data_IF_698468413230
#
_entry.id   IF_698468413230
#
_cell.length_a   1.000
_cell.length_b   1.000
_cell.length_c   1.000
_cell.angle_alpha   90.00
_cell.angle_beta   90.00
_cell.angle_gamma   90.00
#
_symmetry.space_group_name_H-M   'P 1'
#
loop_
_entity.id
_entity.type
_entity.pdbx_description
1 polymer ?
#
# COMPACT_ATOMS: atom_id res chain seq x y z
N UNK A 1 71.12 2.90 33.68
CA UNK A 1 70.00 3.95 33.62
C UNK A 1 68.78 3.65 32.56
N UNK A 2 70.19 3.17 31.05
CA UNK A 2 69.02 2.76 30.18
C UNK A 2 68.45 1.75 30.33
N UNK A 3 68.39 0.61 30.79
CA UNK A 3 67.31 -0.38 30.77
C UNK A 3 66.33 -0.10 31.15
N UNK A 4 66.08 0.76 32.96
CA UNK A 4 64.41 1.14 33.26
C UNK A 4 63.86 1.89 31.93
N UNK A 5 64.62 2.95 31.52
CA UNK A 5 64.27 4.02 30.32
C UNK A 5 63.44 2.97 29.01
N UNK A 6 63.87 1.96 28.88
CA UNK A 6 63.58 1.00 27.63
C UNK A 6 62.64 -0.19 28.28
N UNK A 7 62.31 -0.06 29.21
CA UNK A 7 61.01 -0.88 30.12
C UNK A 7 60.23 -0.36 30.27
N UNK A 8 60.21 1.32 30.64
CA UNK A 8 59.33 2.03 31.04
C UNK A 8 58.75 2.25 29.22
N UNK A 9 59.35 3.01 28.63
CA UNK A 9 58.81 3.05 27.07
C UNK A 9 57.85 2.16 26.65
N UNK A 10 58.32 0.62 26.95
CA UNK A 10 57.43 -0.38 26.59
C UNK A 10 56.20 -0.75 27.12
N UNK A 11 56.46 0.27 28.56
CA UNK A 11 54.99 -0.23 29.13
C UNK A 11 54.01 0.75 28.52
N UNK A 12 54.63 2.00 28.44
CA UNK A 12 53.66 2.89 28.14
C UNK A 12 53.12 2.86 26.84
N UNK A 13 53.78 2.04 25.87
CA UNK A 13 53.98 1.53 24.57
C UNK A 13 52.59 0.88 24.58
N UNK A 14 52.72 -0.20 25.66
CA UNK A 14 51.92 -1.47 25.52
C UNK A 14 50.01 -0.43 26.15
N UNK A 15 50.08 0.12 27.03
CA UNK A 15 49.25 0.77 28.13
C UNK A 15 48.41 1.64 26.58
N UNK A 16 49.22 2.51 26.17
CA UNK A 16 48.84 3.38 25.44
C UNK A 16 48.00 2.92 24.10
N UNK A 17 48.55 1.86 23.32
CA UNK A 17 47.92 0.74 22.49
C UNK A 17 46.81 0.27 22.97
N UNK A 18 46.41 -0.77 24.19
CA UNK A 18 45.01 -0.93 25.06
C UNK A 18 44.52 0.10 24.76
N UNK A 19 45.02 1.28 25.73
CA UNK A 19 43.74 2.48 25.73
C UNK A 19 43.44 2.87 24.90
N UNK A 20 44.26 3.04 24.02
CA UNK A 20 43.50 3.35 22.18
C UNK A 20 42.62 2.10 21.50
N UNK A 21 42.77 0.93 22.06
CA UNK A 21 42.44 0.06 21.69
C UNK A 21 40.97 0.07 22.11
N UNK A 22 40.46 -0.35 23.32
CA UNK A 22 39.35 -0.21 24.63
C UNK A 22 38.65 0.92 24.36
N UNK A 23 39.12 2.21 24.01
CA UNK A 23 38.40 3.25 24.11
C UNK A 23 37.97 3.32 22.76
N UNK A 24 38.34 2.84 21.70
CA UNK A 24 37.68 2.75 19.79
C UNK A 24 37.10 1.56 20.27
N UNK A 25 37.53 0.59 20.88
CA UNK A 25 36.19 -0.40 20.89
C UNK A 25 34.79 0.32 22.18
N UNK A 26 34.90 0.65 22.67
CA UNK A 26 33.69 1.15 23.74
C UNK A 26 33.00 2.63 22.85
N UNK A 27 33.73 2.75 21.89
CA UNK A 27 33.13 3.88 21.16
C UNK A 27 32.75 3.58 19.83
N UNK A 28 32.89 2.36 19.32
CA UNK A 28 32.41 1.58 18.08
C UNK A 28 30.83 1.66 18.30
N UNK A 29 30.07 1.84 17.65
CA UNK A 29 28.69 1.85 17.74
C UNK A 29 28.42 0.47 16.84
N UNK A 30 27.63 -0.40 17.75
CA UNK A 30 27.19 -1.71 17.22
C UNK A 30 26.61 -1.61 15.68
N UNK A 31 27.03 -2.32 15.16
CA UNK A 31 26.40 -2.58 13.22
C UNK A 31 25.11 -2.15 12.97
N UNK A 32 24.27 -2.33 13.84
CA UNK A 32 23.21 -2.66 13.87
C UNK A 32 22.21 -1.24 14.37
N UNK A 33 23.03 -0.71 15.57
CA UNK A 33 22.39 0.81 15.57
C UNK A 33 23.29 1.93 14.33
N UNK A 34 23.82 1.73 13.63
CA UNK A 34 23.91 2.12 12.88
C UNK A 34 23.24 2.49 11.19
N UNK A 35 23.09 1.02 11.53
CA UNK A 35 21.57 0.76 10.26
C UNK A 35 20.25 1.06 10.58
N UNK A 36 20.01 1.12 11.76
CA UNK A 36 18.89 1.16 12.53
C UNK A 36 19.16 3.16 12.32
N UNK A 37 19.72 3.84 12.45
CA UNK A 37 20.33 5.04 12.60
C UNK A 37 19.79 5.60 11.11
N UNK A 38 20.44 4.96 10.10
CA UNK A 38 19.99 5.42 8.45
C UNK A 38 18.59 4.88 7.95
N UNK A 39 17.97 3.80 8.84
CA UNK A 39 16.51 3.55 8.48
C UNK A 39 15.69 4.76 8.81
N UNK A 40 16.04 5.23 10.13
CA UNK A 40 15.70 6.28 10.72
C UNK A 40 15.57 7.68 9.46
N UNK A 41 16.80 8.01 9.48
CA UNK A 41 17.19 8.86 9.03
C UNK A 41 17.29 8.96 7.50
N UNK A 42 16.75 8.16 6.47
CA UNK A 42 16.68 7.68 5.15
C UNK A 42 14.74 9.06 4.79
N UNK A 43 15.53 9.55 3.76
CA UNK A 43 14.75 11.19 3.26
C UNK A 43 14.26 10.27 1.96
N UNK A 44 15.10 9.34 0.96
CA UNK A 44 14.46 8.60 -0.30
C UNK A 44 14.09 6.93 0.02
N UNK A 45 13.46 6.35 -0.58
CA UNK A 45 13.07 5.02 -0.04
C UNK A 45 13.93 3.82 -0.43
N UNK A 46 14.68 4.58 -1.44
CA UNK A 46 15.88 3.52 -2.32
C UNK A 46 16.79 3.31 -0.93
N UNK A 47 17.23 4.36 0.41
CA UNK A 47 17.75 4.29 0.99
C UNK A 47 17.14 3.48 2.32
N UNK A 48 16.25 3.82 2.54
CA UNK A 48 15.27 3.14 3.48
C UNK A 48 15.51 1.42 3.20
N UNK A 49 15.26 1.03 2.25
CA UNK A 49 14.91 -0.09 1.76
C UNK A 49 16.17 -0.80 1.73
N UNK A 50 17.53 0.09 1.50
CA UNK A 50 19.04 -0.59 1.18
C UNK A 50 19.28 -0.92 2.46
N UNK A 51 19.10 0.21 3.58
CA UNK A 51 18.92 0.06 5.11
C UNK A 51 18.29 -1.07 5.83
N UNK A 52 17.02 -1.25 5.88
CA UNK A 52 16.03 -2.32 5.74
C UNK A 52 16.55 -4.12 5.39
N UNK A 53 16.98 -4.27 4.46
CA UNK A 53 17.40 -4.99 3.79
C UNK A 53 18.66 -5.60 4.45
N UNK A 54 20.29 -4.54 5.09
CA UNK A 54 20.79 -4.62 5.77
C UNK A 54 20.82 -5.22 7.11
N UNK A 55 19.73 -4.77 7.90
CA UNK A 55 19.09 -4.63 8.86
C UNK A 55 18.83 -5.97 9.28
N UNK A 56 17.95 -6.73 7.77
CA UNK A 56 17.69 -8.15 8.12
C UNK A 56 18.41 -9.09 8.23
N UNK A 57 19.36 -9.04 7.17
CA UNK A 57 20.66 -9.75 6.96
C UNK A 57 21.53 -9.80 8.47
N UNK A 58 21.84 -8.87 9.39
CA UNK A 58 21.73 -8.46 10.67
C UNK A 58 20.96 -9.13 12.11
N UNK A 59 19.96 -9.56 11.69
CA UNK A 59 18.61 -9.89 12.13
C UNK A 59 18.87 -11.51 12.15
N UNK A 60 18.85 -11.51 10.81
CA UNK A 60 18.66 -13.27 9.92
C UNK A 60 17.35 -13.44 9.56
N UNK A 61 16.52 -12.56 9.40
CA UNK A 61 15.20 -12.58 8.81
C UNK A 61 15.33 -12.67 7.43
N UNK A 62 16.23 -12.45 6.82
CA UNK A 62 16.87 -12.90 5.12
C UNK A 62 16.52 -14.37 5.36
N UNK A 63 17.09 -15.24 5.73
CA UNK A 63 16.93 -16.82 6.12
C UNK A 63 15.22 -16.71 6.21
N UNK A 64 14.53 -16.45 7.19
CA UNK A 64 13.06 -16.40 6.83
C UNK A 64 12.22 -16.41 5.88
N UNK A 65 12.63 -15.49 5.24
CA UNK A 65 12.29 -14.82 3.63
C UNK A 65 12.46 -16.08 2.60
N UNK A 66 13.30 -16.06 2.71
CA UNK A 66 13.79 -17.63 1.72
C UNK A 66 13.37 -19.00 2.12
N UNK A 67 13.10 -19.02 3.62
CA UNK A 67 12.10 -20.28 3.92
C UNK A 67 10.63 -19.97 3.27
N UNK A 68 9.97 -21.13 2.65
CA UNK A 68 9.10 -21.04 1.43
C UNK A 68 7.88 -21.22 2.67
N UNK A 69 7.85 -22.09 4.08
CA UNK A 69 7.03 -22.73 4.92
C UNK A 69 6.70 -21.54 5.47
N UNK A 70 5.05 -21.42 5.94
CA UNK A 70 4.46 -20.57 6.62
C UNK A 70 3.30 -21.10 7.20
N UNK A 71 2.65 -20.39 8.84
CA UNK A 71 1.35 -21.07 8.95
C UNK A 71 0.58 -20.26 8.53
N UNK A 72 0.85 -18.73 7.96
CA UNK A 72 -0.26 -17.54 7.81
C UNK A 72 -0.56 -17.82 6.21
N UNK A 73 0.05 -18.70 5.43
CA UNK A 73 -0.57 -18.61 4.31
C UNK A 73 -0.30 -20.35 3.74
N UNK A 74 -0.95 -20.31 2.61
CA UNK A 74 -0.96 -21.43 2.09
C UNK A 74 0.49 -21.56 1.16
N UNK A 75 1.57 -22.59 1.43
CA UNK A 75 2.49 -21.85 0.53
C UNK A 75 2.48 -23.15 -0.65
N UNK A 76 2.36 -24.19 -0.29
CA UNK A 76 1.73 -25.61 -1.15
C UNK A 76 1.13 -25.28 -2.19
N UNK A 77 0.06 -24.14 -2.06
CA UNK A 77 -0.82 -24.04 -3.02
C UNK A 77 -0.01 -23.12 -4.03
N UNK A 78 0.72 -21.83 -3.41
CA UNK A 78 1.26 -20.82 -4.36
C UNK A 78 2.45 -21.45 -5.32
N UNK A 79 3.15 -22.47 -4.13
CA UNK A 79 4.14 -23.70 -5.25
C UNK A 79 3.68 -24.41 -6.02
N UNK A 80 2.64 -25.08 -6.10
CA UNK A 80 1.94 -25.80 -7.22
C UNK A 80 1.47 -24.98 -8.15
N UNK A 81 0.79 -23.50 -8.02
CA UNK A 81 0.42 -23.05 -9.05
C UNK A 81 1.66 -22.13 -9.40
N UNK A 82 2.57 -21.61 -8.93
CA UNK A 82 4.24 -21.25 -9.70
C UNK A 82 4.69 -22.75 -10.44
N UNK A 83 4.69 -23.61 -10.35
CA UNK A 83 5.13 -24.33 -10.94
C UNK A 83 4.33 -24.60 -12.27
N UNK A 84 2.84 -24.79 -12.26
CA UNK A 84 1.88 -25.12 -13.27
C UNK A 84 2.28 -23.24 -14.52
N UNK A 85 2.31 -22.35 -13.71
CA UNK A 85 2.58 -21.55 -14.36
C UNK A 85 4.00 -21.07 -15.26
N UNK A 86 5.13 -21.74 -14.70
CA UNK A 86 6.46 -22.28 -15.38
C UNK A 86 6.31 -22.88 -16.65
N UNK A 87 5.35 -24.48 -15.98
CA UNK A 87 5.34 -25.25 -16.97
C UNK A 87 4.51 -24.80 -18.43
N UNK A 88 3.39 -24.10 -17.69
CA UNK A 88 2.57 -23.83 -19.26
C UNK A 88 3.16 -22.35 -20.13
N UNK A 89 4.32 -21.62 -19.34
CA UNK A 89 5.37 -20.79 -20.19
C UNK A 89 5.98 -21.51 -20.88
N UNK A 90 6.79 -22.30 -20.14
CA UNK A 90 7.77 -22.79 -20.70
C UNK A 90 7.60 -23.82 -22.07
N UNK A 91 6.21 -24.80 -22.23
CA UNK A 91 6.13 -25.73 -23.13
C UNK A 91 5.39 -24.70 -24.20
N UNK A 92 5.17 -24.55 -25.03
CA UNK A 92 4.88 -23.94 -26.55
C UNK A 92 3.15 -24.77 -26.50
N UNK A 93 3.08 -26.19 -26.54
CA UNK A 93 1.97 -26.74 -26.74
C UNK A 93 1.03 -26.54 -25.60
N UNK A 94 1.27 -26.30 -24.15
CA UNK A 94 0.95 -25.62 -22.79
C UNK A 94 -0.03 -24.42 -23.30
N UNK A 95 0.64 -23.48 -24.05
CA UNK A 95 0.28 -22.25 -24.19
C UNK A 95 -0.99 -21.71 -24.06
N UNK A 96 -1.66 -22.61 -25.03
CA UNK A 96 -3.57 -22.54 -24.81
C UNK A 96 -4.38 -22.63 -23.35
N UNK A 97 -3.72 -22.68 -22.52
CA UNK A 97 -4.20 -23.15 -20.97
C UNK A 97 -3.76 -21.85 -19.95
N UNK A 98 -2.64 -20.74 -20.50
CA UNK A 98 -2.34 -19.99 -19.63
C UNK A 98 -3.41 -18.74 -19.45
N UNK A 99 -4.28 -18.44 -20.56
CA UNK A 99 -5.83 -17.96 -20.54
C UNK A 99 -6.68 -18.24 -18.99
N UNK A 100 -6.66 -19.73 -19.20
CA UNK A 100 -7.86 -20.01 -17.89
C UNK A 100 -6.44 -19.86 -17.01
N UNK A 101 -5.52 -20.36 -16.50
CA UNK A 101 -4.89 -20.36 -15.52
C UNK A 101 -4.49 -18.56 -14.87
N UNK A 102 -4.72 -17.39 -15.54
CA UNK A 102 -5.04 -16.39 -15.19
C UNK A 102 -6.02 -15.68 -14.84
N UNK A 103 -7.03 -16.43 -15.91
CA UNK A 103 -8.46 -15.96 -15.52
C UNK A 103 -8.97 -17.20 -14.15
N UNK A 104 -8.68 -17.59 -13.71
CA UNK A 104 -8.53 -18.42 -12.21
C UNK A 104 -7.66 -18.16 -10.98
N UNK A 105 -6.65 -17.60 -11.39
CA UNK A 105 -5.30 -17.24 -10.55
C UNK A 105 -4.74 -16.06 -10.09
N UNK A 106 -5.56 -14.74 -10.79
CA UNK A 106 -5.90 -13.30 -11.00
C UNK A 106 -6.64 -13.15 -9.53
N UNK A 107 -6.44 -13.24 -8.33
CA UNK A 107 -7.32 -13.36 -7.15
C UNK A 107 -6.50 -12.50 -6.03
N UNK A 108 -6.83 -11.29 -5.33
CA UNK A 108 -5.32 -10.61 -4.93
C UNK A 108 -5.05 -11.21 -3.87
N UNK A 109 -5.57 -11.98 -2.62
CA UNK A 109 -5.21 -12.68 -1.74
C UNK A 109 -5.48 -14.26 -1.85
N UNK A 110 -4.92 -14.74 -3.19
CA UNK A 110 -4.91 -16.23 -2.91
C UNK A 110 -3.66 -16.92 -2.09
N UNK A 111 -4.16 -17.65 -1.73
CA UNK A 111 -3.16 -18.52 -0.31
C UNK A 111 -3.29 -17.89 0.88
N UNK A 112 -3.96 -16.32 1.16
CA UNK A 112 -3.69 -15.83 2.11
C UNK A 112 -2.40 -14.85 1.93
N UNK A 113 -2.08 -14.43 1.00
CA UNK A 113 -0.69 -13.99 0.80
C UNK A 113 -0.60 -12.28 1.27
N UNK A 114 -1.43 -11.90 1.35
CA UNK A 114 -1.83 -10.62 2.06
C UNK A 114 -1.86 -10.68 3.40
N UNK A 115 -1.53 -11.47 4.20
CA UNK A 115 -1.43 -11.62 5.20
C UNK A 115 -0.71 -10.60 6.04
N UNK A 116 -0.82 -9.55 7.16
CA UNK A 116 -0.35 -8.97 7.56
C UNK A 116 0.79 -9.10 8.45
N UNK A 117 0.58 -10.50 8.88
CA UNK A 117 1.95 -11.47 9.88
C UNK A 117 2.77 -11.43 9.07
N UNK A 118 2.60 -11.46 7.96
CA UNK A 118 3.41 -11.93 6.83
C UNK A 118 4.76 -10.65 6.41
N UNK A 119 4.13 -9.79 6.73
CA UNK A 119 4.16 -8.46 6.29
C UNK A 119 5.13 -7.27 7.36
N UNK A 120 5.29 -8.14 8.47
CA UNK A 120 5.86 -7.97 10.12
C UNK A 120 6.73 -8.50 10.58
N UNK A 121 7.50 -9.14 9.83
CA UNK A 121 8.24 -10.37 10.13
C UNK A 121 10.08 -9.75 9.54
N UNK A 122 9.72 -9.55 8.75
CA UNK A 122 11.26 -8.78 8.36
C UNK A 122 10.97 -7.05 7.80
N UNK A 123 11.81 -6.13 7.66
CA UNK A 123 12.21 -5.28 7.30
C UNK A 123 11.49 -4.65 5.65
N UNK A 124 12.56 -5.31 5.31
CA UNK A 124 12.24 -5.18 4.15
C UNK A 124 11.29 -6.68 3.44
N UNK A 125 10.59 -6.37 2.66
CA UNK A 125 9.81 -7.08 1.91
C UNK A 125 8.74 -8.13 2.62
N UNK A 126 8.50 -9.52 2.32
CA UNK A 126 8.15 -10.94 2.72
C UNK A 126 8.63 -11.85 2.27
N UNK A 127 8.04 -13.08 2.54
CA UNK A 127 8.55 -14.29 1.57
C UNK A 127 9.38 -14.32 -0.01
N UNK A 128 10.30 -14.70 -0.14
CA UNK A 128 10.84 -14.56 -1.93
C UNK A 128 10.18 -15.04 -2.58
N UNK A 129 9.17 -16.21 -2.11
CA UNK A 129 8.36 -17.03 -3.09
C UNK A 129 6.91 -16.23 -3.21
N UNK A 130 6.21 -15.72 -2.46
CA UNK A 130 5.38 -14.68 -2.79
C UNK A 130 5.42 -14.02 -4.00
N UNK A 131 7.13 -13.17 -3.33
CA UNK A 131 7.57 -12.39 -4.54
C UNK A 131 7.58 -12.63 -6.08
N UNK A 132 8.47 -13.85 -6.29
CA UNK A 132 8.89 -14.97 -7.42
C UNK A 132 6.92 -15.04 -7.98
N UNK A 133 6.14 -15.45 -7.32
CA UNK A 133 4.68 -15.86 -7.97
C UNK A 133 3.96 -14.50 -8.37
N UNK A 134 4.18 -13.70 -7.75
CA UNK A 134 3.50 -12.15 -7.94
C UNK A 134 4.36 -12.05 -9.80
N UNK A 135 6.11 -11.85 -9.63
CA UNK A 135 6.54 -11.81 -10.94
C UNK A 135 6.35 -12.07 -12.23
N UNK A 136 5.86 -13.93 -11.52
CA UNK A 136 5.69 -14.87 -12.29
C UNK A 136 3.80 -14.34 -13.36
N UNK A 137 3.68 -13.92 -12.70
CA UNK A 137 2.03 -14.16 -12.85
C UNK A 137 2.01 -12.75 -13.71
N UNK A 138 3.07 -11.56 -13.67
CA UNK A 138 2.93 -10.51 -14.39
C UNK A 138 3.96 -10.82 -15.81
N UNK A 139 4.41 -12.01 -15.76
CA UNK A 139 5.31 -12.28 -17.24
C UNK A 139 4.11 -13.19 -18.31
N UNK A 140 3.04 -14.16 -17.14
CA UNK A 140 2.45 -15.00 -17.82
C UNK A 140 0.94 -13.93 -18.48
N UNK A 141 0.74 -12.68 -17.66
CA UNK A 141 0.21 -11.76 -18.53
C UNK A 141 0.53 -11.04 -19.51
N UNK A 142 1.63 -10.47 -19.51
CA UNK A 142 2.65 -10.06 -20.76
C UNK A 142 3.37 -11.00 -21.89
N UNK A 143 2.86 -12.39 -21.79
CA UNK A 143 3.02 -13.32 -22.59
C UNK A 143 1.87 -13.15 -23.04
N UNK A 144 0.58 -13.43 -22.57
CA UNK A 144 -0.84 -13.70 -23.25
C UNK A 144 -0.75 -12.13 -23.80
N UNK A 145 -0.61 -10.80 -23.72
CA UNK A 145 -0.61 -9.57 -24.40
C UNK A 145 0.21 -9.72 -25.66
N UNK A 146 1.18 -10.28 -25.44
CA UNK A 146 2.40 -10.55 -26.64
C UNK A 146 1.62 -11.31 -27.60
N UNK A 147 1.51 -12.09 -27.42
CA UNK A 147 0.61 -13.54 -28.37
C UNK A 147 -0.12 -13.33 -29.78
N UNK A 148 0.05 -13.65 -30.73
CA UNK A 148 -0.18 -13.03 -32.10
C UNK A 148 -2.12 -13.12 -32.16
N UNK A 149 -2.50 -12.04 -32.51
CA UNK A 149 -3.82 -11.90 -32.89
C UNK A 149 -4.03 -12.33 -34.50
N UNK A 150 -4.65 -13.58 -34.58
CA UNK A 150 -5.87 -14.02 -36.02
C UNK A 150 -6.02 -12.56 -36.64
N UNK A 151 -5.46 -12.13 -37.94
CA UNK A 151 -6.30 -11.28 -38.75
C UNK A 151 -7.66 -11.71 -39.20
N UNK A 152 -8.78 -10.60 -38.89
CA UNK A 152 -10.30 -10.48 -38.81
C UNK A 152 -10.36 -10.91 -40.58
N UNK A 153 -10.77 -12.44 -40.75
CA UNK A 153 -10.71 -12.66 -41.98
C UNK A 153 -11.82 -12.06 -42.96
N UNK A 154 -11.49 -11.11 -43.97
CA UNK A 154 -12.37 -10.77 -45.15
C UNK A 154 -13.11 -11.48 -45.66
N UNK A 155 -14.35 -11.25 -45.38
CA UNK A 155 -15.70 -12.01 -46.32
C UNK A 155 -15.50 -12.21 -47.46
N UNK A 156 -14.91 -13.21 -47.91
CA UNK A 156 -15.18 -13.43 -49.47
C UNK A 156 -17.13 -14.15 -49.31
N UNK A 157 -17.30 -12.83 -49.60
CA UNK A 157 -18.56 -13.34 -50.27
C UNK A 157 -18.62 -13.67 -51.95
N UNK A 158 -18.67 -14.62 -52.34
CA UNK A 158 -18.94 -15.04 -54.21
C UNK A 158 -20.46 -15.98 -53.83
N UNK A 159 -20.97 -15.24 -54.25
CA UNK A 159 -22.73 -15.96 -54.24
C UNK A 159 -22.49 -17.25 -55.74
N UNK A 160 -23.35 -17.64 -55.59
CA UNK A 160 -23.48 -18.86 -56.30
C UNK A 160 -24.76 -19.53 -55.92
N UNK A 161 -25.93 -19.49 -56.68
CA UNK A 161 -27.27 -19.74 -56.54
C UNK A 161 -26.94 -21.27 -56.80
N UNK A 162 -27.89 -22.16 -56.10
CA UNK A 162 -29.38 -22.79 -57.05
C UNK A 162 -30.28 -23.67 -55.38
N UNK A 163 -31.30 -23.40 -56.48
CA UNK A 163 -32.36 -23.89 -55.28
C UNK A 163 -32.68 -25.63 -55.10
N UNK A 164 -33.63 -26.09 -53.76
CA UNK A 164 -34.41 -26.87 -53.86
C UNK A 164 -35.31 -26.95 -53.05
N UNK A 165 -36.09 -26.68 -53.03
CA UNK A 165 -37.80 -26.38 -52.35
C UNK A 165 -38.34 -28.00 -51.69
N UNK A 166 -38.77 -28.29 -50.68
CA UNK A 166 -40.14 -28.91 -50.30
C UNK A 166 -39.92 -29.32 -48.98
N UNK A 167 -40.75 -28.44 -48.11
CA UNK A 167 -42.07 -28.59 -48.00
C UNK A 167 -42.62 -30.02 -47.14
N UNK A 168 -42.97 -30.46 -45.95
CA UNK A 168 -43.56 -31.06 -45.22
C UNK A 168 -43.83 -31.09 -43.74
N UNK A 169 -44.96 -30.37 -43.10
CA UNK A 169 -45.90 -31.15 -41.94
C UNK A 169 -45.02 -31.32 -41.27
N UNK A 170 -45.72 -30.56 -39.56
CA UNK A 170 -46.26 -30.96 -38.52
C UNK A 170 -46.98 -32.03 -38.34
N UNK A 171 -47.58 -32.71 -36.95
CA UNK A 171 -47.53 -31.54 -36.25
C UNK A 171 -47.63 -33.18 -34.41
N UNK A 172 -47.15 -32.04 -33.25
CA UNK A 172 -47.90 -32.90 -32.13
C UNK A 172 -46.67 -33.65 -31.45
N UNK A 173 -46.86 -33.28 -30.15
CA UNK A 173 -47.31 -33.08 -28.75
C UNK A 173 -46.91 -34.56 -28.18
N UNK A 174 -46.12 -34.49 -27.22
CA UNK A 174 -46.51 -35.56 -25.74
C UNK A 174 -45.37 -35.51 -24.89
N UNK A 175 -45.74 -35.23 -23.31
CA UNK A 175 -45.09 -34.85 -22.09
C UNK A 175 -45.41 -36.12 -21.50
N UNK A 176 -44.26 -36.00 -20.23
CA UNK A 176 -43.97 -37.17 -19.71
C UNK A 176 -42.94 -38.29 -19.78
N UNK A 177 -42.24 -38.95 -18.56
CA UNK A 177 -41.88 -38.58 -17.37
C UNK A 177 -40.80 -39.60 -16.33
N UNK A 178 -40.15 -39.22 -15.95
CA UNK A 178 -39.60 -40.22 -14.64
C UNK A 178 -38.74 -41.20 -14.89
N UNK A 179 -37.90 -41.77 -14.23
CA UNK A 179 -37.43 -42.85 -13.76
C UNK A 179 -36.02 -43.57 -14.08
N UNK A 180 -34.89 -42.80 -12.96
CA UNK A 180 -33.83 -43.70 -12.28
C UNK A 180 -34.96 -44.06 -11.55
N UNK A 181 -34.65 -45.47 -11.06
CA UNK A 181 -32.79 -45.67 -10.37
C UNK A 181 -32.15 -46.90 -10.06
N UNK A 182 -31.56 -47.03 -9.39
CA UNK A 182 -30.78 -47.91 -8.42
C UNK A 182 -29.77 -48.94 -9.20
N UNK A 183 -28.56 -49.63 -9.45
CA UNK A 183 -27.71 -49.54 -8.06
C UNK A 183 -26.20 -49.66 -8.39
N UNK A 184 -25.37 -50.39 -7.25
CA UNK A 184 -24.23 -49.89 -6.95
C UNK A 184 -23.42 -51.03 -8.10
N UNK A 185 -22.35 -52.14 -8.00
CA UNK A 185 -20.78 -51.90 -7.71
C UNK A 185 -20.04 -52.18 -8.12
N UNK A 186 -18.86 -51.92 -6.89
CA UNK A 186 -17.54 -52.85 -6.96
C UNK A 186 -16.50 -52.12 -8.46
N UNK A 187 -15.63 -51.37 -7.58
CA UNK A 187 -14.03 -51.90 -7.71
C UNK A 187 -13.25 -52.64 -8.28
N UNK A 188 -11.72 -51.73 -9.21
CA UNK A 188 -10.54 -52.52 -8.74
C UNK A 188 -10.25 -52.94 -10.64
N UNK A 189 -8.89 -52.31 -11.16
CA UNK A 189 -7.93 -52.52 -11.48
C UNK A 189 -7.82 -54.04 -12.56
N UNK A 190 -7.35 -54.03 -13.62
CA UNK A 190 -5.81 -54.25 -13.87
C UNK A 190 -5.85 -54.72 -15.16
N UNK A 191 -5.11 -54.02 -16.27
CA UNK A 191 -4.05 -54.38 -17.49
C UNK A 191 -4.60 -55.60 -18.29
N UNK A 192 -4.69 -55.67 -19.63
CA UNK A 192 -4.11 -55.74 -20.13
C UNK A 192 -4.51 -55.49 -21.72
N UNK A 193 -3.81 -55.25 -22.69
CA UNK A 193 -3.18 -54.93 -24.10
C UNK A 193 -4.40 -55.74 -25.12
N UNK A 194 -4.74 -55.51 -26.47
CA UNK A 194 -4.40 -55.41 -27.37
C UNK A 194 -4.11 -54.74 -28.61
N UNK A 195 -4.09 -54.53 -29.90
CA UNK A 195 -3.36 -53.58 -30.80
C UNK A 195 -4.56 -53.51 -31.96
N UNK A 196 -4.13 -52.08 -32.31
CA UNK A 196 -4.55 -51.98 -33.83
C UNK A 196 -3.46 -50.59 -34.31
N UNK A 197 -2.96 -51.69 -35.73
CA UNK A 197 -1.89 -50.73 -36.46
C UNK A 197 -3.00 -49.98 -37.81
N UNK A 198 -2.48 -49.11 -38.26
CA UNK A 198 -2.70 -48.80 -39.58
C UNK A 198 -2.88 -47.47 -39.95
N UNK A 199 -1.91 -46.69 -39.20
CA UNK A 199 -1.20 -45.25 -40.65
C UNK A 199 -2.92 -44.54 -41.57
N UNK A 200 -2.33 -43.56 -41.05
CA UNK A 200 -2.69 -42.24 -42.12
C UNK A 200 -2.83 -40.96 -41.63
N UNK A 201 -2.07 -40.16 -42.39
CA UNK A 201 -2.10 -38.77 -42.45
C UNK A 201 -0.90 -37.83 -41.53
N UNK A 202 -0.06 -37.43 -41.67
CA UNK A 202 0.76 -36.43 -40.64
C UNK A 202 -0.57 -35.14 -40.57
N UNK A 203 -0.94 -35.04 -39.34
CA UNK A 203 -1.58 -33.21 -38.94
C UNK A 203 -0.85 -32.64 -39.19
N UNK A 204 -1.55 -31.52 -39.50
CA UNK A 204 -0.72 -30.28 -40.06
C UNK A 204 -0.31 -29.26 -38.79
N UNK A 205 1.03 -28.80 -38.60
CA UNK A 205 1.46 -28.69 -37.24
C UNK A 205 0.52 -27.73 -36.42
N UNK A 206 0.76 -28.11 -34.96
CA UNK A 206 0.04 -27.32 -34.24
C UNK A 206 0.58 -26.02 -33.99
N UNK A 207 -0.23 -25.02 -34.92
CA UNK A 207 -0.06 -23.81 -34.67
C UNK A 207 -0.98 -23.50 -33.42
N UNK A 208 0.06 -22.83 -32.83
CA UNK A 208 -1.19 -22.71 -31.23
C UNK A 208 -2.22 -21.84 -31.72
N UNK A 209 -3.77 -22.10 -31.04
CA UNK A 209 -4.75 -21.52 -31.72
C UNK A 209 -5.03 -20.52 -31.46
N UNK A 210 -4.25 -19.78 -32.96
CA UNK A 210 -4.48 -17.69 -32.26
C UNK A 210 -5.44 -17.59 -31.58
N UNK A 211 -5.73 -16.49 -31.14
CA UNK A 211 -6.66 -15.77 -30.41
C UNK A 211 -7.18 -14.90 -31.22
N UNK A 212 -8.88 -14.58 -31.31
CA UNK A 212 -8.88 -13.57 -31.75
C UNK A 212 -8.92 -12.53 -30.72
N UNK A 213 -9.12 -11.13 -31.59
CA UNK A 213 -8.63 -9.75 -31.30
C UNK A 213 -9.94 -9.32 -30.09
N UNK A 214 -11.33 -10.16 -30.61
CA UNK A 214 -12.38 -10.01 -29.88
C UNK A 214 -12.06 -10.67 -28.25
N UNK A 215 -11.71 -11.81 -28.34
CA UNK A 215 -11.65 -12.68 -27.16
C UNK A 215 -10.97 -12.34 -26.49
N UNK A 216 -9.46 -11.78 -27.30
CA UNK A 216 -8.79 -10.72 -25.79
C UNK A 216 -8.96 -9.99 -25.59
N UNK A 217 -9.95 -9.21 -25.83
CA UNK A 217 -10.28 -7.90 -25.83
C UNK A 217 -11.52 -8.11 -24.82
N UNK A 218 -12.08 -8.97 -24.49
CA UNK A 218 -13.25 -9.28 -23.89
C UNK A 218 -12.54 -9.75 -22.70
N UNK A 219 -11.30 -11.01 -22.52
CA UNK A 219 -10.90 -11.34 -21.97
C UNK A 219 -10.28 -10.11 -20.76
N UNK A 220 -9.22 -9.67 -21.32
CA UNK A 220 -9.05 -8.21 -20.70
C UNK A 220 -9.98 -7.58 -19.84
N UNK A 221 -11.09 -7.07 -20.55
CA UNK A 221 -12.38 -6.72 -20.04
C UNK A 221 -12.39 -7.41 -18.51
N UNK A 222 -12.85 -8.57 -18.91
CA UNK A 222 -13.64 -9.59 -17.77
C UNK A 222 -12.53 -9.48 -16.42
N UNK A 223 -11.22 -9.76 -16.86
CA UNK A 223 -9.96 -9.92 -16.16
C UNK A 223 -9.90 -8.63 -15.10
N UNK A 224 -10.10 -7.42 -15.85
CA UNK A 224 -10.15 -5.84 -14.90
C UNK A 224 -10.96 -6.28 -13.80
N UNK A 225 -12.60 -6.34 -14.50
CA UNK A 225 -13.51 -6.26 -13.69
C UNK A 225 -13.39 -7.34 -12.70
N UNK A 226 -12.99 -8.38 -12.47
CA UNK A 226 -12.88 -9.17 -11.81
C UNK A 226 -11.96 -9.22 -10.57
N UNK A 227 -10.17 -8.69 -11.22
CA UNK A 227 -9.45 -8.49 -10.34
C UNK A 227 -9.95 -7.07 -9.39
N UNK A 228 -10.31 -6.17 -10.22
CA UNK A 228 -11.18 -4.81 -10.03
C UNK A 228 -9.59 -3.57 -9.82
N UNK A 229 -9.92 -2.75 -8.95
CA UNK A 229 -9.15 -1.58 -8.67
C UNK A 229 -8.57 -1.73 -7.02
N UNK A 230 -7.28 -0.94 -7.15
CA UNK A 230 -6.85 -0.89 -5.85
C UNK A 230 -7.23 0.50 -5.52
N UNK A 231 -7.82 0.73 -4.18
CA UNK A 231 -8.17 1.70 -3.29
C UNK A 231 -6.83 2.29 -2.34
N UNK A 232 -6.30 3.96 -2.41
CA UNK A 232 -5.71 3.81 -1.02
C UNK A 232 -6.51 4.76 -0.09
N UNK A 233 -6.78 3.67 1.35
CA UNK A 233 -7.15 4.80 2.16
C UNK A 233 -7.07 4.99 3.07
N UNK A 234 -6.34 6.73 3.11
CA UNK A 234 -5.87 7.80 4.33
C UNK A 234 -6.63 7.80 5.68
N UNK A 235 -6.33 7.25 6.33
CA UNK A 235 -7.79 7.24 7.73
C UNK A 235 -6.94 8.21 8.63
N UNK A 236 -8.04 9.27 8.76
CA UNK A 236 -7.21 10.44 9.54
C UNK A 236 -7.34 10.34 11.27
N UNK A 237 -6.07 10.80 11.53
CA UNK A 237 -5.99 11.01 13.22
C UNK A 237 -5.13 11.90 13.58
N UNK A 238 -5.41 12.81 14.44
CA UNK A 238 -4.65 14.08 14.73
C UNK A 238 -3.37 14.19 14.96
N UNK A 239 -2.59 12.82 15.52
CA UNK A 239 -1.32 12.72 15.65
C UNK A 239 -0.21 12.47 14.83
N UNK A 240 -0.82 11.26 13.40
CA UNK A 240 -0.19 11.14 12.60
C UNK A 240 -0.34 11.76 11.20
N UNK A 241 -1.09 12.55 10.85
CA UNK A 241 -1.64 13.15 10.03
C UNK A 241 -0.50 13.52 8.67
N UNK A 242 0.68 13.67 9.32
CA UNK A 242 1.68 14.27 8.27
C UNK A 242 2.44 12.72 7.91
N UNK A 243 2.04 11.84 8.51
CA UNK A 243 2.58 10.53 7.68
C UNK A 243 2.05 9.78 6.81
N UNK A 244 0.61 10.45 6.49
CA UNK A 244 0.28 10.03 5.15
C UNK A 244 0.86 10.82 3.76
N UNK A 245 1.79 12.01 4.03
CA UNK A 245 1.73 13.00 3.21
C UNK A 245 3.76 11.87 2.50
N UNK A 246 3.91 11.10 3.64
CA UNK A 246 5.23 10.17 3.60
C UNK A 246 4.95 9.26 2.35
N UNK A 247 3.71 8.47 3.08
CA UNK A 247 3.00 7.41 2.59
C UNK A 247 2.91 7.39 1.13
N UNK A 248 2.06 8.66 0.83
CA UNK A 248 1.73 9.05 -0.80
C UNK A 248 3.14 9.43 -1.75
N UNK A 249 4.07 10.14 -1.34
CA UNK A 249 5.14 10.03 -1.70
C UNK A 249 6.00 9.04 -2.20
N UNK A 250 6.24 8.15 -1.08
CA UNK A 250 7.01 6.91 -1.50
C UNK A 250 6.16 6.19 -2.42
N UNK A 251 5.03 5.93 -2.17
CA UNK A 251 4.09 5.42 -3.54
C UNK A 251 4.46 6.11 -4.96
N UNK A 252 4.17 7.40 -5.03
CA UNK A 252 3.88 8.33 -6.15
C UNK A 252 5.55 8.20 -6.88
N UNK A 253 6.62 8.24 -6.07
CA UNK A 253 8.10 8.00 -6.67
C UNK A 253 8.26 6.70 -7.01
N UNK A 254 7.88 5.71 -6.70
CA UNK A 254 7.77 4.41 -7.50
C UNK A 254 6.63 4.38 -8.29
N UNK A 255 5.60 5.20 -9.18
CA UNK A 255 4.44 4.63 -9.75
C UNK A 255 3.30 3.72 -9.67
N UNK A 256 3.69 3.75 -7.78
CA UNK A 256 2.43 2.62 -7.34
C UNK A 256 1.03 3.27 -6.61
N UNK A 257 1.09 4.93 -7.25
CA UNK A 257 -0.08 5.63 -6.44
C UNK A 257 -1.29 5.19 -6.93
N UNK A 258 -2.20 4.51 -6.53
CA UNK A 258 -3.70 4.15 -6.57
C UNK A 258 -4.51 5.58 -7.15
N UNK A 259 -5.21 4.96 -8.68
CA UNK A 259 -5.88 6.61 -9.06
C UNK A 259 -7.51 6.69 -8.19
N UNK A 260 -7.68 5.71 -7.15
CA UNK A 260 -9.16 5.75 -6.40
C UNK A 260 -8.18 6.13 -4.92
N UNK A 261 -8.28 6.93 -4.33
CA UNK A 261 -7.56 7.74 -3.14
C UNK A 261 -8.98 8.27 -2.16
N UNK A 262 -9.35 6.99 -0.67
CA UNK A 262 -10.18 7.52 -0.07
C UNK A 262 -9.45 8.26 0.98
N UNK A 263 -10.25 9.17 1.51
CA UNK A 263 -9.62 10.15 2.87
C UNK A 263 -10.84 10.22 3.77
N UNK A 264 -10.42 10.22 5.23
CA UNK A 264 -11.65 10.40 6.31
C UNK A 264 -10.88 11.29 7.07
N UNK A 265 -11.63 12.61 7.92
CA UNK A 265 -10.73 13.84 8.75
C UNK A 265 -9.29 14.66 7.80
N UNK A 266 -8.31 14.38 8.60
CA UNK A 266 -6.79 14.94 8.07
C UNK A 266 -6.58 14.19 6.88
N UNK A 267 -6.96 12.56 6.68
CA UNK A 267 -6.53 11.67 5.68
C UNK A 267 -7.49 12.51 4.36
N UNK A 268 -8.97 13.16 4.67
CA UNK A 268 -9.18 13.52 3.68
C UNK A 268 -8.47 14.55 3.08
N UNK A 269 -8.32 15.51 4.03
CA UNK A 269 -6.98 16.58 3.29
C UNK A 269 -5.71 16.13 2.55
N UNK A 270 -4.97 15.55 3.05
CA UNK A 270 -3.98 14.73 2.23
C UNK A 270 -4.99 14.24 1.09
N UNK A 271 -5.57 13.47 0.83
CA UNK A 271 -6.77 12.82 -0.49
C UNK A 271 -6.79 13.66 -1.30
N UNK A 272 -7.56 14.55 -0.81
CA UNK A 272 -8.02 16.16 -1.25
C UNK A 272 -6.58 16.67 -2.56
N UNK A 273 -5.46 17.10 -1.77
CA UNK A 273 -5.02 17.59 -1.74
C UNK A 273 -3.79 16.89 -3.35
N UNK A 274 -3.44 15.88 -3.09
CA UNK A 274 -3.25 14.84 -3.97
C UNK A 274 -3.78 14.60 -5.03
N UNK A 275 -5.23 14.33 -5.31
CA UNK A 275 -6.19 14.22 -6.28
C UNK A 275 -6.66 15.29 -6.79
N UNK A 276 -5.89 16.96 -6.51
CA UNK A 276 -6.24 17.70 -7.15
C UNK A 276 -5.13 18.34 -8.21
N UNK A 277 -3.69 17.50 -7.57
CA UNK A 277 -2.49 18.09 -8.18
C UNK A 277 -2.38 16.89 -9.78
N UNK A 278 -1.92 17.46 -10.32
CA UNK A 278 -1.65 16.26 -12.03
C UNK A 278 -0.32 16.19 -11.30
N UNK A 279 0.12 15.08 -11.94
CA UNK A 279 1.43 13.79 -11.77
C UNK A 279 2.87 14.65 -11.83
N UNK A 280 2.45 15.99 -12.45
CA UNK A 280 3.81 16.87 -12.51
C UNK A 280 4.43 17.80 -11.33
N UNK A 281 2.96 18.08 -11.02
CA UNK A 281 2.87 19.42 -9.95
C UNK A 281 2.95 18.74 -8.43
N UNK A 282 2.80 16.95 -8.73
CA UNK A 282 2.74 16.59 -6.85
C UNK A 282 4.06 16.29 -6.83
N UNK A 283 5.83 16.27 -7.30
CA UNK A 283 6.81 16.42 -6.10
C UNK A 283 6.83 17.70 -5.16
N UNK A 284 6.34 18.72 -5.92
CA UNK A 284 6.23 20.22 -5.64
C UNK A 284 5.46 20.40 -4.41
N UNK A 285 4.22 19.66 -4.20
CA UNK A 285 3.58 19.55 -3.00
C UNK A 285 3.97 19.07 -2.11
N UNK A 286 4.46 17.54 -2.57
CA UNK A 286 4.76 16.43 -1.67
C UNK A 286 5.99 17.03 -0.64
N UNK A 287 6.92 18.00 -1.43
CA UNK A 287 8.54 17.69 -0.70
C UNK A 287 8.25 18.79 0.50
N UNK A 288 6.99 19.62 0.50
CA UNK A 288 6.47 20.63 1.60
C UNK A 288 7.30 22.33 1.21
N UNK A 289 7.56 22.34 0.05
CA UNK A 289 7.93 23.54 -0.52
C UNK A 289 6.34 24.67 -0.59
N UNK A 290 5.33 23.59 -1.06
CA UNK A 290 3.90 24.39 -1.22
C UNK A 290 3.03 24.30 -0.22
N UNK A 291 3.42 23.54 0.98
CA UNK A 291 2.41 23.30 2.20
C UNK A 291 3.23 24.23 3.47
N UNK A 292 2.52 25.14 3.79
CA UNK A 292 2.71 25.65 5.08
C UNK A 292 2.56 24.82 5.93
N UNK A 293 3.75 23.85 6.19
CA UNK A 293 3.44 22.86 7.30
C UNK A 293 3.83 23.57 8.57
N UNK A 294 4.25 24.93 8.61
CA UNK A 294 3.85 25.69 10.39
C UNK A 294 2.47 25.29 11.30
N UNK A 295 1.47 24.90 10.56
CA UNK A 295 0.57 24.29 11.30
C UNK A 295 0.98 22.74 11.95
N UNK A 296 1.54 22.41 11.86
CA UNK A 296 2.14 20.71 11.66
C UNK A 296 3.73 20.56 12.39
N UNK A 297 4.60 21.70 12.12
CA UNK A 297 5.46 21.91 12.68
C UNK A 297 5.55 22.13 14.05
N UNK A 298 6.76 22.77 15.06
CA UNK A 298 6.99 23.21 16.25
C UNK A 298 7.63 24.79 15.77
N UNK A 299 6.55 25.74 16.39
CA UNK A 299 7.14 27.37 15.89
C UNK A 299 8.73 27.21 16.19
N UNK A 300 9.45 27.44 15.51
CA UNK A 300 11.00 28.36 15.97
C UNK A 300 10.48 29.53 15.93
N UNK A 301 10.91 30.28 17.04
CA UNK A 301 10.41 31.49 17.34
C UNK A 301 10.41 32.66 16.54
N UNK A 302 9.13 33.05 16.27
CA UNK A 302 8.91 34.34 15.92
C UNK A 302 9.71 35.26 16.26
N UNK A 303 10.73 35.89 16.34
CA UNK A 303 11.30 37.20 17.27
C UNK A 303 10.21 38.41 17.11
N UNK A 304 9.65 38.40 18.23
CA UNK A 304 8.67 40.16 18.39
C UNK A 304 9.93 41.14 18.95
N UNK A 305 9.78 42.33 18.05
CA UNK A 305 10.66 43.30 18.67
C UNK A 305 9.95 43.72 19.52
N UNK A 306 10.83 45.02 20.22
CA UNK A 306 10.75 45.66 21.99
C UNK A 306 9.66 46.24 22.54
N UNK A 307 9.66 45.88 23.44
CA UNK A 307 8.53 47.01 23.90
C UNK A 307 8.42 46.57 25.63
N UNK A 308 9.24 47.24 26.86
CA UNK A 308 8.95 46.94 28.36
C UNK A 308 7.60 47.03 28.84
N UNK A 309 7.33 46.05 29.58
CA UNK A 309 6.45 46.14 30.87
C UNK A 309 6.82 45.11 31.56
N UNK A 310 7.11 44.77 32.58
CA UNK A 310 6.57 45.41 34.10
C UNK A 310 6.49 44.07 34.75
N UNK A 311 6.82 43.78 36.04
CA UNK A 311 6.11 43.09 36.84
C UNK A 311 4.35 42.18 36.90
N UNK A 312 4.21 41.36 37.43
CA UNK A 312 4.28 41.01 38.75
C UNK A 312 4.30 39.58 39.24
N UNK A 313 4.85 38.83 40.13
CA UNK A 313 4.63 37.46 40.48
C UNK A 313 3.66 37.37 41.98
N UNK A 314 2.70 36.76 41.27
CA UNK A 314 1.72 36.12 42.29
C UNK A 314 1.18 35.20 42.12
N UNK A 315 1.57 34.53 43.21
CA UNK A 315 0.77 32.87 43.96
C UNK A 315 0.40 32.05 43.12
N UNK A 316 1.01 30.62 43.56
CA UNK A 316 0.49 29.51 43.99
C UNK A 316 -1.28 29.06 44.31
N UNK A 317 -2.33 28.47 44.08
CA UNK A 317 -2.97 28.44 45.46
C UNK A 317 -3.91 27.66 44.11
N UNK A 318 -3.96 26.09 43.80
CA UNK A 318 -5.55 25.32 43.47
C UNK A 318 -5.22 24.24 43.41
N UNK A 319 -5.10 23.32 44.13
CA UNK A 319 -5.07 21.81 43.98
C UNK A 319 -6.79 21.41 43.59
N UNK A 320 -7.09 21.16 42.37
CA UNK A 320 -8.63 20.74 41.60
C UNK A 320 -8.19 19.74 40.64
N UNK A 321 -8.62 18.67 40.59
CA UNK A 321 -8.96 17.99 39.60
C UNK A 321 -9.02 17.98 38.24
N UNK A 322 -8.02 17.63 37.87
CA UNK A 322 -7.43 16.79 35.99
C UNK A 322 -6.73 15.86 36.17
N UNK A 323 -6.93 14.61 36.06
CA UNK A 323 -5.99 13.45 36.03
C UNK A 323 -5.08 13.31 34.65
N UNK A 324 -5.43 14.10 34.05
CA UNK A 324 -4.72 14.75 32.61
C UNK A 324 -3.42 15.67 32.98
N UNK A 325 -3.95 16.77 34.14
CA UNK A 325 -2.73 17.63 34.79
C UNK A 325 -1.77 16.89 35.76
N UNK A 326 -2.02 15.36 36.47
CA UNK A 326 -1.05 14.54 36.86
C UNK A 326 -0.26 13.97 36.14
N UNK A 327 -0.97 13.25 34.82
CA UNK A 327 -0.05 12.74 33.75
C UNK A 327 0.93 13.60 33.25
N UNK A 328 0.43 14.47 32.97
CA UNK A 328 1.48 15.91 32.27
C UNK A 328 2.61 16.06 32.95
N UNK A 329 2.39 16.28 34.22
CA UNK A 329 3.51 16.93 35.44
C UNK A 329 4.08 15.40 35.80
N UNK A 330 3.42 14.23 35.86
CA UNK A 330 4.57 13.22 35.61
C UNK A 330 5.40 12.16 34.37
N UNK A 331 4.63 12.93 33.70
CA UNK A 331 5.42 12.84 32.05
C UNK A 331 6.39 13.66 31.82
N UNK A 332 6.47 15.22 32.50
CA UNK A 332 7.84 15.68 32.21
C UNK A 332 8.73 15.22 33.39
N UNK A 333 8.49 14.92 34.39
CA UNK A 333 9.08 14.33 34.99
C UNK A 333 10.44 12.70 34.09
N UNK A 334 9.60 12.61 33.39
CA UNK A 334 9.97 11.23 32.74
C UNK A 334 10.76 11.39 31.49
N UNK A 335 11.95 12.36 31.50
CA UNK A 335 12.76 12.92 30.52
C UNK A 335 13.84 11.62 29.86
N UNK A 336 13.76 11.02 28.65
CA UNK A 336 14.93 10.15 28.28
C UNK A 336 16.07 11.25 27.77
N UNK A 337 17.19 10.39 28.21
CA UNK A 337 18.70 10.83 27.54
C UNK A 337 18.95 10.65 26.02
N UNK A 338 18.11 11.34 25.65
CA UNK A 338 18.45 11.41 23.78
C UNK A 338 18.00 12.62 23.22
N UNK A 339 18.58 12.91 22.45
CA UNK A 339 18.65 14.73 21.77
C UNK A 339 17.48 14.78 20.53
N UNK A 340 17.37 13.63 19.96
CA UNK A 340 16.51 13.25 18.85
C UNK A 340 14.73 13.04 19.30
N UNK A 341 15.02 12.22 20.42
CA UNK A 341 14.04 11.90 21.34
C UNK A 341 12.78 12.91 22.35
N UNK A 342 14.02 13.64 23.13
CA UNK A 342 13.95 14.77 23.34
C UNK A 342 12.74 15.88 23.20
N UNK A 343 13.09 16.08 21.67
CA UNK A 343 12.73 17.01 20.69
C UNK A 343 11.38 16.78 20.74
N UNK A 344 11.21 15.11 20.22
CA UNK A 344 9.60 15.19 19.80
C UNK A 344 8.56 14.77 20.92
N UNK A 345 9.55 14.60 22.30
CA UNK A 345 8.45 14.10 23.25
C UNK A 345 7.87 15.88 24.25
N UNK A 346 8.91 17.12 23.91
CA UNK A 346 8.63 18.26 24.47
C UNK A 346 7.70 18.85 23.36
N UNK A 347 7.24 18.30 22.11
CA UNK A 347 6.32 18.93 20.91
C UNK A 347 4.91 17.56 21.44
N UNK A 348 5.17 16.38 21.79
CA UNK A 348 3.85 15.55 22.22
C UNK A 348 3.13 16.04 23.74
N UNK A 349 4.41 16.76 24.52
CA UNK A 349 3.86 17.29 25.93
C UNK A 349 3.48 18.91 25.89
N UNK A 350 3.73 19.58 24.81
CA UNK A 350 3.46 21.27 24.29
C UNK A 350 1.69 20.43 23.33
N UNK A 351 1.58 19.08 22.68
CA UNK A 351 0.45 19.81 21.82
C UNK A 351 -0.59 18.81 22.88
N UNK A 352 -0.09 17.93 24.41
CA UNK A 352 -0.89 17.51 25.08
C UNK A 352 -1.39 18.38 26.17
N UNK A 353 -0.15 19.71 25.94
CA UNK A 353 -0.71 20.69 27.24
C UNK A 353 -2.01 21.67 26.68
N UNK A 354 -1.30 21.69 25.18
CA UNK A 354 -2.76 22.66 24.21
C UNK A 354 -4.01 21.84 24.21
N UNK A 355 -3.78 20.66 24.12
CA UNK A 355 -5.24 19.83 24.32
C UNK A 355 -5.61 20.41 25.17
N UNK A 356 -5.44 19.90 26.44
CA UNK A 356 -6.31 20.26 28.13
C UNK A 356 -6.31 22.07 28.28
N UNK A 357 -5.60 22.34 27.55
CA UNK A 357 -5.86 24.39 27.55
C UNK A 357 -7.14 24.79 26.41
N UNK A 358 -6.94 24.53 25.13
CA UNK A 358 -7.85 24.95 24.45
C UNK A 358 -8.89 23.68 23.81
N UNK A 359 -8.67 22.45 23.75
CA UNK A 359 -9.64 21.49 23.19
C UNK A 359 -9.17 21.42 21.49
N UNK A 360 -8.21 21.60 20.92
CA UNK A 360 -7.85 21.12 19.49
C UNK A 360 -6.15 20.97 19.62
N UNK A 361 -5.74 20.36 18.69
CA UNK A 361 -4.33 19.74 18.56
C UNK A 361 -3.76 20.56 17.34
N UNK A 362 -4.28 21.15 16.21
CA UNK A 362 -3.87 21.74 15.48
C UNK A 362 -4.47 22.97 15.49
N UNK A 363 -3.82 23.97 14.72
CA UNK A 363 -4.26 25.36 14.43
C UNK A 363 -5.53 25.60 13.47
N UNK A 364 -6.63 25.36 13.61
CA UNK A 364 -7.53 25.53 12.48
C UNK A 364 -7.58 26.55 11.51
N UNK A 365 -7.35 27.77 11.87
CA UNK A 365 -6.85 29.00 10.71
C UNK A 365 -5.64 28.42 9.81
N UNK A 366 -4.76 27.92 10.39
CA UNK A 366 -3.63 28.07 9.54
C UNK A 366 -3.95 26.91 8.68
N UNK A 367 -4.72 25.73 9.02
CA UNK A 367 -5.11 24.49 8.32
C UNK A 367 -5.71 25.09 7.68
N UNK A 368 -6.84 25.31 7.71
CA UNK A 368 -7.62 26.22 6.76
C UNK A 368 -7.15 26.75 5.39
N UNK A 369 -6.58 27.89 5.80
CA UNK A 369 -5.40 28.67 4.62
C UNK A 369 -4.34 28.14 4.16
N UNK A 370 -4.10 27.07 4.45
CA UNK A 370 -3.24 26.10 3.96
C UNK A 370 -3.94 25.23 2.94
N UNK A 371 -5.05 24.44 3.25
CA UNK A 371 -5.97 23.87 2.60
C UNK A 371 -6.74 25.03 1.34
N UNK A 372 -6.91 26.21 1.75
CA UNK A 372 -7.26 26.88 0.86
C UNK A 372 -6.46 27.67 -0.43
N UNK A 373 -5.26 27.52 -0.03
CA UNK A 373 -4.22 28.19 -1.01
C UNK A 373 -3.18 26.46 -1.57
N UNK A 374 -3.38 25.12 -1.53
CA UNK A 374 -3.14 24.40 -1.99
C UNK A 374 -4.54 23.58 -2.60
N UNK A 375 -5.50 23.50 -2.35
CA UNK A 375 -6.83 22.87 -3.05
C UNK A 375 -7.52 24.07 -3.95
N UNK A 376 -7.62 25.13 -3.40
CA UNK A 376 -7.65 26.15 -3.93
C UNK A 376 -9.60 25.90 -4.11
N UNK A 377 -10.40 26.17 -5.20
CA UNK A 377 -12.01 26.08 -4.85
C UNK A 377 -12.53 24.87 -6.33
N UNK A 378 -12.00 23.87 -6.48
CA UNK A 378 -11.82 22.79 -7.52
C UNK A 378 -13.15 22.57 -6.59
N UNK A 379 -13.81 21.60 -7.43
CA UNK A 379 -15.55 21.04 -7.40
C UNK A 379 -14.58 19.11 -7.33
N UNK A 380 -15.11 18.13 -6.86
CA UNK A 380 -14.74 16.99 -7.14
C UNK A 380 -14.91 16.92 -8.65
N UNK A 381 -15.83 17.35 -9.51
CA UNK A 381 -15.83 16.85 -10.85
C UNK A 381 -14.74 17.64 -11.66
N UNK A 382 -14.25 18.77 -11.16
CA UNK A 382 -12.84 19.61 -12.00
C UNK A 382 -11.70 18.86 -11.63
N UNK A 383 -11.48 18.45 -9.80
CA UNK A 383 -10.46 17.76 -10.27
C UNK A 383 -10.48 16.28 -10.74
N UNK A 384 -11.41 15.67 -10.92
CA UNK A 384 -11.49 14.35 -11.66
C UNK A 384 -11.37 14.25 -13.17
N UNK A 385 -11.62 15.75 -13.47
CA UNK A 385 -11.10 15.73 -14.86
C UNK A 385 -9.72 16.54 -14.96
N UNK A 386 -9.26 17.23 -14.36
CA UNK A 386 -7.85 17.41 -14.47
C UNK A 386 -7.34 16.20 -14.52
N UNK A 387 -7.11 15.33 -13.36
CA UNK A 387 -6.24 14.04 -12.60
C UNK A 387 -6.50 13.29 -13.17
N UNK A 388 -7.60 12.20 -13.55
CA UNK A 388 -8.45 11.23 -13.21
C UNK A 388 -8.01 10.54 -12.42
N UNK A 389 -8.35 11.43 -11.19
CA UNK A 389 -8.10 10.46 -9.82
C UNK A 389 -9.41 10.64 -9.38
N UNK A 390 -9.88 9.68 -8.74
CA UNK A 390 -10.91 9.38 -7.79
C UNK A 390 -10.81 9.40 -6.54
N UNK A 391 -11.49 11.04 -6.19
CA UNK A 391 -11.40 11.03 -4.79
C UNK A 391 -12.71 10.70 -4.20
N UNK A 392 -12.74 9.74 -2.91
CA UNK A 392 -13.99 9.53 -2.07
C UNK A 392 -13.33 10.30 -1.01
N UNK A 393 -14.22 11.22 -0.33
CA UNK A 393 -14.84 11.65 1.18
C UNK A 393 -15.99 11.08 1.85
N UNK A 394 -15.11 10.55 2.92
CA UNK A 394 -16.35 9.74 4.28
C UNK A 394 -16.57 10.91 5.34
N UNK A 395 -17.97 10.82 5.10
CA UNK A 395 -18.34 12.48 6.23
C UNK A 395 -19.52 11.07 7.33
N UNK A 396 -19.06 11.28 8.62
CA UNK A 396 -19.92 11.09 9.46
C UNK A 396 -20.92 11.92 10.29
N UNK A 397 -22.07 11.38 9.82
CA UNK A 397 -23.28 12.63 10.44
C UNK A 397 -23.09 12.45 11.95
N UNK A 398 -23.38 13.77 12.99
CA UNK A 398 -22.95 13.80 14.27
C UNK A 398 -24.19 13.05 14.75
N UNK A 399 -25.07 12.41 14.29
CA UNK A 399 -26.93 12.13 14.59
C UNK A 399 -26.38 10.29 15.32
N UNK A 400 -26.78 10.34 16.26
CA UNK A 400 -26.56 8.81 16.72
C UNK A 400 -27.34 7.83 15.80
N UNK A 401 -26.77 6.99 14.98
CA UNK A 401 -27.48 6.40 14.23
C UNK A 401 -27.43 6.81 12.67
N UNK A 402 -26.93 8.16 12.24
CA UNK A 402 -26.80 8.87 10.95
C UNK A 402 -26.19 7.49 10.23
N UNK A 403 -26.44 7.56 8.67
CA UNK A 403 -25.97 6.99 7.44
C UNK A 403 -24.55 7.19 6.91
N UNK A 404 -23.28 6.91 7.10
CA UNK A 404 -21.79 7.54 6.40
C UNK A 404 -22.25 8.08 4.81
N UNK A 405 -22.12 9.07 4.51
CA UNK A 405 -22.49 9.87 3.40
C UNK A 405 -20.96 10.27 2.84
N UNK A 406 -20.74 9.30 1.28
CA UNK A 406 -19.54 8.81 0.40
C UNK A 406 -19.44 10.02 -0.69
N UNK A 407 -18.91 10.95 -0.48
CA UNK A 407 -18.59 12.29 -1.65
C UNK A 407 -17.75 11.90 -2.70
N UNK A 408 -17.87 12.14 -3.78
CA UNK A 408 -17.24 11.80 -4.82
C UNK A 408 -17.45 12.26 -6.14
N UNK A 409 -17.00 12.36 -7.67
CA UNK A 409 -17.09 12.89 -8.27
C UNK A 409 -18.67 12.57 -9.17
N UNK A 410 -19.25 11.73 -8.46
CA UNK A 410 -20.67 10.82 -9.02
C UNK A 410 -21.70 11.05 -8.00
N UNK A 411 -21.27 11.17 -7.15
CA UNK A 411 -22.76 11.59 -6.08
C UNK A 411 -22.68 12.91 -5.55
N UNK A 412 -21.61 13.52 -5.83
CA UNK A 412 -21.51 15.11 -5.60
C UNK A 412 -20.62 15.82 -6.38
N UNK A 413 -20.50 15.96 -7.68
CA UNK A 413 -20.03 16.32 -8.61
C UNK A 413 -19.59 18.19 -8.53
N UNK A 414 -20.65 18.69 -8.04
CA UNK A 414 -21.14 20.21 -7.93
C UNK A 414 -20.25 20.76 -6.95
N UNK A 415 -19.80 19.88 -6.32
CA UNK A 415 -19.42 19.90 -4.50
C UNK A 415 -17.92 20.31 -4.39
N UNK A 416 -17.38 21.94 -4.09
CA UNK A 416 -16.12 22.04 -3.64
C UNK A 416 -15.70 21.06 -2.88
N UNK A 417 -14.21 20.27 -2.93
CA UNK A 417 -13.54 20.01 -2.16
C UNK A 417 -13.03 20.26 -0.64
N UNK A 418 -13.18 21.76 -0.85
CA UNK A 418 -12.41 22.20 0.15
C UNK A 418 -13.37 22.88 1.40
N UNK A 419 -14.87 22.88 0.83
CA UNK A 419 -16.20 23.00 1.88
C UNK A 419 -15.91 21.92 3.03
N UNK A 420 -15.95 20.96 2.41
CA UNK A 420 -16.14 19.65 3.35
C UNK A 420 -15.24 19.29 4.63
N UNK A 421 -13.72 20.37 4.16
CA UNK A 421 -12.90 20.12 5.14
C UNK A 421 -13.59 20.80 6.29
N UNK A 422 -13.97 22.45 6.18
CA UNK A 422 -14.61 23.21 6.99
C UNK A 422 -15.88 22.16 7.55
N UNK A 423 -16.59 21.58 7.12
CA UNK A 423 -18.19 21.01 7.49
C UNK A 423 -16.98 19.68 8.78
N UNK A 424 -15.44 19.37 8.24
CA UNK A 424 -15.11 18.54 9.71
C UNK A 424 -14.75 19.13 10.26
N UNK A 425 -14.17 20.05 10.09
CA UNK A 425 -13.44 21.43 11.48
C UNK A 425 -14.69 21.73 12.03
N UNK A 426 -15.78 21.95 11.45
CA UNK A 426 -16.86 22.69 12.39
C UNK A 426 -17.46 21.21 13.13
N UNK A 427 -17.59 20.04 12.64
CA UNK A 427 -18.19 18.79 13.75
C UNK A 427 -17.43 18.63 14.50
N UNK A 428 -15.86 18.88 14.48
CA UNK A 428 -14.17 17.98 15.22
C UNK A 428 -14.82 19.79 16.65
N UNK A 429 -15.14 20.49 16.41
CA UNK A 429 -15.46 21.97 17.07
C UNK A 429 -16.41 21.86 18.19
N UNK A 430 -17.14 21.31 17.40
CA UNK A 430 -18.77 21.27 18.10
C UNK A 430 -18.67 19.81 19.07
N UNK A 431 -17.93 18.60 19.13
CA UNK A 431 -17.97 17.85 19.83
C UNK A 431 -16.88 17.81 20.90
N UNK A 432 -16.16 18.76 21.15
CA UNK A 432 -15.17 19.34 22.08
C UNK A 432 -15.41 20.19 22.86
N UNK A 433 -16.65 20.54 23.17
CA UNK A 433 -17.99 21.05 24.35
C UNK A 433 -17.62 19.54 25.61
N UNK A 434 -16.95 20.03 26.16
CA UNK A 434 -17.35 19.11 27.82
C UNK A 434 -18.75 20.07 28.95
N UNK A 435 -19.13 19.52 28.96
CA UNK A 435 -20.25 18.94 29.98
C UNK A 435 -19.47 20.07 31.28
#
# INVERSE_FOLDING_TARGET
MGAFASIWQTVVYVVSFWYIKLFGWWRSQPPKAIWMARLRNATTYEDWEAAALQLDKLYGFDLWRETSQSKHYDWALIKDRLQLLHDTRVDPAQHHRLPNLIRSGLVRNLGNITSPKLYNCAFAGTKLIIDEYIAQVIFAIDDFLASPITPPSSHRDLGGAAASSSAAAGPAIDEESCGQPTTADQSRSARAAAPADVSSAPRPGLTSPALSMQAKMTFIHDTRQAFGRTSLILQGGSIFGMCHLGVVKALFLRGLLPQVITGTAVGALIAALVAVHTDEELPGVLSGEAIDLSAFTPTSGKSTPSAAAAADAGSLSSIAGNAAALVVSLLLACAPVSSSSARRWMTLVRRLRRFTEKGYFLDVDVLERCVRDNVGELTFQEAYRRTGRVLNITVATAEQGGVPTVLNYITSPHVVCFFLFLSFLALFSLNVHPY
#
